data_IF_068149494140
#
_entry.id   IF_068149494140
#
_cell.length_a   1.000
_cell.length_b   1.000
_cell.length_c   1.000
_cell.angle_alpha   90.00
_cell.angle_beta   90.00
_cell.angle_gamma   90.00
#
_symmetry.space_group_name_H-M   'P 1'
#
loop_
_entity.id
_entity.type
_entity.pdbx_description
1 polymer ?
#
# COMPACT_ATOMS: atom_id res chain seq x y z
N UNK A 1 -3.66 24.08 1.07
CA UNK A 1 -4.85 22.94 0.83
C UNK A 1 -3.74 22.07 2.10
N UNK A 2 -4.54 21.21 2.70
CA UNK A 2 -4.20 20.34 3.90
C UNK A 2 -3.96 19.10 3.58
N UNK A 3 -2.62 18.24 4.10
CA UNK A 3 -2.59 17.05 3.87
C UNK A 3 -2.95 16.48 4.87
N UNK A 4 -3.25 15.34 3.97
CA UNK A 4 -4.51 14.01 4.55
C UNK A 4 -3.18 12.91 4.81
N UNK A 5 -3.53 12.15 5.37
CA UNK A 5 -2.33 10.85 5.97
C UNK A 5 -3.52 9.58 6.26
N UNK A 6 -3.52 8.42 6.05
CA UNK A 6 -4.06 7.26 6.69
C UNK A 6 -2.57 6.32 6.45
N UNK A 7 -2.51 6.14 7.95
CA UNK A 7 -1.32 5.22 8.10
C UNK A 7 -1.99 3.66 9.55
N UNK A 8 -1.62 3.02 9.02
CA UNK A 8 -1.79 1.52 9.48
C UNK A 8 -0.55 0.05 9.77
N UNK A 9 -0.59 -0.50 10.42
CA UNK A 9 0.64 -1.44 10.95
C UNK A 9 0.41 -2.99 11.38
N UNK A 10 1.43 -3.70 10.87
CA UNK A 10 1.26 -5.20 11.81
C UNK A 10 2.42 -5.78 11.81
N UNK A 11 2.19 -6.42 12.82
CA UNK A 11 3.68 -6.98 13.28
C UNK A 11 3.77 -8.48 12.49
N UNK A 12 4.46 -9.32 12.02
CA UNK A 12 4.11 -10.70 10.98
C UNK A 12 5.43 -11.63 11.46
N UNK A 13 4.82 -12.58 11.64
CA UNK A 13 5.95 -13.83 12.35
C UNK A 13 6.73 -14.65 10.84
N UNK A 14 7.61 -13.67 9.84
CA UNK A 14 8.41 -13.86 9.48
C UNK A 14 9.34 -13.07 9.23
N UNK A 15 10.51 -13.44 8.72
CA UNK A 15 11.59 -13.02 8.63
C UNK A 15 11.68 -11.43 8.03
N UNK A 16 11.93 -10.32 7.69
CA UNK A 16 11.92 -8.82 7.47
C UNK A 16 12.04 -8.80 5.94
N UNK A 17 13.18 -9.59 5.82
CA UNK A 17 13.53 -9.41 4.38
C UNK A 17 12.34 -10.64 3.68
N UNK A 18 12.17 -11.65 3.66
CA UNK A 18 10.99 -12.28 3.34
C UNK A 18 9.59 -11.48 3.41
N UNK A 19 9.65 -10.68 4.13
CA UNK A 19 8.31 -10.07 4.16
C UNK A 19 8.55 -8.96 3.25
N UNK A 20 9.70 -8.05 2.88
CA UNK A 20 10.21 -6.97 2.13
C UNK A 20 9.64 -7.80 0.58
N UNK A 21 10.39 -8.70 0.18
CA UNK A 21 10.60 -9.53 -0.58
C UNK A 21 8.92 -10.08 -1.69
N UNK A 22 8.57 -10.56 -0.38
CA UNK A 22 7.11 -10.85 -0.79
C UNK A 22 6.12 -9.39 -1.11
N UNK A 23 6.48 -8.32 -0.58
CA UNK A 23 5.80 -7.49 -0.98
C UNK A 23 5.75 -6.42 -2.08
N UNK A 24 7.13 -6.45 -2.43
CA UNK A 24 8.04 -5.96 -3.37
C UNK A 24 7.75 -6.49 -4.61
N UNK A 25 7.12 -7.90 -4.90
CA UNK A 25 7.06 -8.82 -5.76
C UNK A 25 5.88 -8.44 -6.22
N UNK A 26 5.84 -7.63 -7.57
CA UNK A 26 4.29 -7.18 -8.12
C UNK A 26 4.07 -7.85 -9.34
N UNK A 27 4.78 -9.21 -9.62
CA UNK A 27 4.44 -9.74 -10.90
C UNK A 27 3.87 -11.23 -10.15
N UNK A 28 4.04 -11.47 -8.97
CA UNK A 28 3.55 -12.55 -8.47
C UNK A 28 2.34 -12.13 -7.26
N UNK A 29 3.28 -11.89 -5.82
CA UNK A 29 2.88 -11.85 -4.71
C UNK A 29 2.07 -10.89 -4.34
N UNK A 30 2.10 -9.59 -5.12
CA UNK A 30 1.49 -8.55 -4.29
C UNK A 30 0.11 -8.62 -4.77
N UNK A 31 0.19 -9.27 -6.47
CA UNK A 31 -0.83 -8.74 -6.84
C UNK A 31 -1.91 -9.90 -5.87
N UNK A 32 -2.10 -10.70 -5.35
CA UNK A 32 -3.08 -12.14 -4.54
C UNK A 32 -3.09 -11.18 -3.23
N UNK A 33 -2.03 -10.32 -2.54
CA UNK A 33 -2.19 -9.47 -1.28
C UNK A 33 -3.50 -8.66 -1.82
N UNK A 34 -4.09 -8.43 -2.71
CA UNK A 34 -4.97 -7.69 -2.87
C UNK A 34 -6.46 -7.54 -2.30
N UNK A 35 -7.07 -7.40 -1.96
CA UNK A 35 -8.56 -7.31 -1.32
C UNK A 35 -9.41 -6.49 -2.92
N UNK A 36 -10.65 -6.93 -2.52
CA UNK A 36 -11.53 -6.50 -3.53
C UNK A 36 -12.03 -5.46 -4.19
N UNK A 37 -11.17 -4.80 -3.27
CA UNK A 37 -11.30 -2.98 -3.51
C UNK A 37 -10.39 -2.74 -4.47
N UNK A 38 -9.18 -3.52 -4.91
CA UNK A 38 -9.01 -3.51 -5.82
C UNK A 38 -9.13 -4.06 -7.27
N UNK A 39 -9.28 -3.68 -8.50
CA UNK A 39 -9.14 -4.03 -9.78
C UNK A 39 -8.23 -3.89 -10.32
N UNK A 40 -8.41 -4.28 -11.81
CA UNK A 40 -8.05 -4.34 -12.98
C UNK A 40 -6.09 -4.27 -13.07
N UNK A 41 -5.47 -4.99 -12.23
CA UNK A 41 -4.21 -5.22 -11.67
C UNK A 41 -3.52 -5.42 -12.95
N UNK A 42 -2.69 -4.49 -13.27
CA UNK A 42 -1.55 -4.91 -14.32
C UNK A 42 -0.18 -4.19 -14.17
N UNK A 43 0.43 -4.74 -14.15
CA UNK A 43 2.42 -4.43 -14.06
C UNK A 43 2.39 -4.08 -15.41
N UNK A 44 2.73 -2.84 -15.51
CA UNK A 44 3.32 -2.35 -16.95
C UNK A 44 4.76 -2.19 -17.36
N UNK A 45 5.76 -2.18 -16.14
CA UNK A 45 7.13 -2.06 -16.41
C UNK A 45 7.64 -2.47 -14.84
N UNK A 46 8.65 -3.45 -14.98
CA UNK A 46 9.87 -4.30 -13.96
C UNK A 46 8.47 -5.15 -13.34
N UNK A 47 8.21 -4.91 -11.89
CA UNK A 47 7.45 -5.93 -11.64
C UNK A 47 7.99 -7.41 -10.28
N UNK A 48 8.74 -6.17 -10.08
CA UNK A 48 9.97 -6.40 -8.67
C UNK A 48 10.91 -5.27 -8.05
N UNK A 49 9.99 -4.43 -7.04
CA UNK A 49 10.77 -3.61 -6.42
C UNK A 49 10.80 -2.27 -7.22
N UNK A 50 11.91 -1.12 -7.04
CA UNK A 50 11.95 0.13 -7.54
C UNK A 50 12.01 -0.73 -9.32
N UNK A 51 11.39 0.65 -9.99
CA UNK A 51 11.26 0.65 -11.23
C UNK A 51 10.37 -0.20 -11.73
N UNK A 52 9.74 -0.45 -11.20
CA UNK A 52 8.00 -0.99 -11.36
C UNK A 52 7.12 0.01 -11.66
N UNK A 53 6.41 -0.41 -12.09
CA UNK A 53 5.34 0.60 -12.90
C UNK A 53 3.60 -0.36 -12.84
N UNK A 54 3.43 -0.01 -11.86
CA UNK A 54 1.62 -0.80 -11.49
C UNK A 54 0.35 -0.13 -11.88
N UNK A 55 -0.30 -0.58 -12.27
CA UNK A 55 -1.89 -0.16 -12.58
C UNK A 55 -2.51 -1.15 -11.93
N UNK A 56 -4.10 -0.19 -11.71
CA UNK A 56 -4.88 -0.73 -10.55
C UNK A 56 -6.00 0.39 -10.16
N UNK A 57 -7.38 0.11 -10.20
CA UNK A 57 -8.28 0.96 -9.84
C UNK A 57 -8.33 0.37 -8.20
N UNK A 58 -8.62 1.17 -6.99
CA UNK A 58 -8.61 1.51 -6.21
C UNK A 58 -10.25 2.26 -5.62
N UNK A 59 -11.47 1.16 -4.96
CA UNK A 59 -12.26 1.48 -5.15
C UNK A 59 -12.93 1.65 -3.22
N UNK A 60 -12.58 2.76 -2.65
CA UNK A 60 -12.78 2.94 -1.09
C UNK A 60 -13.68 3.18 -0.96
N UNK A 61 -14.64 3.54 -1.79
CA UNK A 61 -16.24 3.47 -1.79
C UNK A 61 -17.52 2.78 -2.54
N UNK A 62 -18.57 2.74 -2.69
CA UNK A 62 -19.00 2.54 -4.05
C UNK A 62 -19.50 4.03 -4.75
N UNK A 63 -19.21 5.14 -4.78
CA UNK A 63 -19.23 6.10 -5.61
C UNK A 63 -17.64 6.70 -5.54
N UNK A 64 -16.02 5.95 -5.02
CA UNK A 64 -15.42 6.60 -4.82
C UNK A 64 -14.44 5.50 -5.82
N UNK A 65 -14.03 5.49 -6.99
CA UNK A 65 -12.98 4.50 -7.52
C UNK A 65 -12.18 5.46 -8.00
N UNK A 66 -10.44 5.45 -7.48
CA UNK A 66 -9.75 5.98 -8.25
C UNK A 66 -8.46 4.94 -8.94
N UNK A 67 -8.69 5.84 -10.43
CA UNK A 67 -7.87 5.13 -11.15
C UNK A 67 -6.21 5.27 -10.85
N UNK A 68 -5.25 4.38 -10.67
CA UNK A 68 -4.39 4.67 -9.83
C UNK A 68 -2.98 3.79 -11.43
N UNK A 69 -1.79 4.88 -11.02
CA UNK A 69 -0.55 4.80 -12.19
C UNK A 69 0.49 4.45 -11.38
N UNK A 70 0.96 4.11 -10.39
CA UNK A 70 1.98 3.87 -9.57
C UNK A 70 3.56 3.42 -9.81
N UNK A 71 4.37 4.94 -10.28
CA UNK A 71 5.89 4.11 -9.69
C UNK A 71 6.33 3.88 -8.64
N UNK A 72 7.05 2.89 -8.87
CA UNK A 72 7.65 2.31 -7.50
C UNK A 72 9.15 2.16 -6.91
N UNK A 73 9.50 2.78 -6.24
CA UNK A 73 10.99 3.32 -5.52
C UNK A 73 11.14 2.42 -4.44
N UNK A 74 12.58 2.41 -4.18
CA UNK A 74 13.07 1.99 -3.21
C UNK A 74 14.45 2.82 -2.02
N UNK A 75 14.03 3.97 -1.94
CA UNK A 75 14.86 4.77 -1.24
C UNK A 75 15.96 4.53 -0.35
N UNK A 76 15.68 3.60 0.86
CA UNK A 76 16.26 3.27 1.58
C UNK A 76 15.72 1.37 1.70
N UNK A 77 17.07 0.72 2.57
CA UNK A 77 16.34 -1.01 2.52
C UNK A 77 15.31 -0.97 3.59
N UNK A 78 14.73 -2.13 3.19
CA UNK A 78 13.20 -2.19 4.14
C UNK A 78 12.47 -1.06 3.82
N UNK A 79 12.40 -0.16 2.76
CA UNK A 79 11.48 1.00 2.78
C UNK A 79 11.01 0.88 0.73
N UNK A 80 9.66 0.74 0.42
CA UNK A 80 8.84 0.64 -0.48
C UNK A 80 8.09 2.30 -0.78
N UNK A 81 8.24 3.06 -1.90
CA UNK A 81 7.01 3.71 -1.87
C UNK A 81 6.65 4.00 -3.25
N UNK A 82 5.14 3.67 -3.08
CA UNK A 82 4.15 3.90 -4.29
C UNK A 82 3.95 5.61 -4.39
N UNK A 83 4.02 5.74 -5.97
CA UNK A 83 3.96 7.21 -6.75
C UNK A 83 3.17 7.54 -7.48
N UNK A 84 1.27 8.04 -6.80
CA UNK A 84 0.40 7.75 -8.03
C UNK A 84 0.58 9.32 -9.42
N UNK A 85 0.92 8.19 -10.62
CA UNK A 85 1.10 9.45 -11.75
C UNK A 85 0.11 10.29 -12.25
N UNK A 86 -1.18 9.89 -11.54
CA UNK A 86 -2.63 10.23 -11.38
C UNK A 86 -2.80 11.13 -10.31
N UNK A 87 -2.69 11.33 -9.48
CA UNK A 87 -2.91 12.30 -8.22
C UNK A 87 -1.52 12.74 -7.57
N UNK A 88 -1.91 13.28 -6.11
CA UNK A 88 -1.00 13.82 -5.10
C UNK A 88 -0.62 12.22 -4.36
N UNK A 89 -1.25 11.34 -4.68
CA UNK A 89 -1.25 10.21 -3.65
C UNK A 89 -0.28 9.12 -3.56
N UNK A 90 0.83 9.32 -2.56
CA UNK A 90 1.76 8.38 -2.13
C UNK A 90 1.38 7.18 -1.07
N UNK A 91 2.06 6.15 -1.22
CA UNK A 91 2.03 5.25 -0.28
C UNK A 91 3.26 4.43 0.27
N UNK A 92 3.84 4.65 1.34
CA UNK A 92 5.22 4.16 1.72
C UNK A 92 5.05 2.91 2.18
N UNK A 93 5.51 2.15 2.35
CA UNK A 93 5.63 0.80 3.16
C UNK A 93 7.43 0.45 3.72
N UNK A 94 7.25 0.02 4.80
CA UNK A 94 8.49 0.15 5.83
C UNK A 94 8.09 -0.96 6.97
N UNK A 95 9.29 -1.77 6.32
CA UNK A 95 9.26 -2.83 6.88
C UNK A 95 10.39 -3.54 7.35
N UNK A 96 10.11 -3.51 9.40
CA UNK A 96 11.63 -3.10 10.03
C UNK A 96 11.49 -4.59 10.88
N UNK A 97 13.20 -5.29 11.24
CA UNK A 97 12.65 -5.99 12.30
C UNK A 97 11.67 -5.91 13.77
N UNK A 98 11.19 -6.72 14.38
CA UNK A 98 10.30 -6.36 15.14
C UNK A 98 10.80 -7.79 16.41
N UNK A 99 12.03 -8.42 16.44
CA UNK A 99 12.47 -9.61 16.91
C UNK A 99 12.91 -10.62 16.17
N UNK A 100 13.08 -12.09 16.78
CA UNK A 100 13.93 -12.85 16.28
C UNK A 100 12.41 -13.00 15.20
N UNK A 101 13.14 -13.44 13.70
CA UNK A 101 11.58 -14.03 12.83
C UNK A 101 10.35 -13.53 13.00
N UNK A 102 10.70 -12.19 13.21
CA UNK A 102 9.34 -11.12 13.49
C UNK A 102 9.42 -9.79 12.30
N UNK A 103 8.99 -9.30 11.81
CA UNK A 103 8.75 -8.11 10.85
C UNK A 103 7.90 -6.97 11.90
N UNK A 104 8.05 -5.27 11.78
CA UNK A 104 6.88 -4.56 11.68
C UNK A 104 6.91 -4.43 10.07
N UNK A 105 5.62 -4.66 9.61
CA UNK A 105 5.04 -3.39 8.43
C UNK A 105 4.45 -2.05 8.88
N UNK A 106 4.48 -1.31 8.19
CA UNK A 106 4.06 0.30 8.51
C UNK A 106 3.89 0.30 7.06
N UNK A 107 2.17 0.80 6.69
CA UNK A 107 1.87 1.89 5.54
C UNK A 107 1.42 2.76 6.03
N UNK A 108 1.37 3.87 5.16
CA UNK A 108 1.02 5.08 5.30
C UNK A 108 1.16 6.22 4.15
N UNK A 109 -0.08 5.98 3.65
CA UNK A 109 -0.69 6.70 2.11
C UNK A 109 -0.81 8.59 2.41
N UNK A 110 -0.15 9.42 2.07
CA UNK A 110 -0.21 10.65 1.81
C UNK A 110 -0.98 11.25 0.80
N UNK A 111 -1.98 12.22 0.92
CA UNK A 111 -2.51 12.86 -0.79
C UNK A 111 -3.05 14.32 -0.20
N UNK A 112 -3.27 15.01 -0.94
CA UNK A 112 -3.61 16.75 -1.09
C UNK A 112 -5.19 16.18 -1.20
N UNK A 113 -5.64 16.52 0.11
CA UNK A 113 -7.19 16.90 0.29
C UNK A 113 -7.60 17.77 -0.45
N UNK A 114 -9.18 17.46 -1.10
CA UNK A 114 -9.96 18.55 -1.42
C UNK A 114 -10.29 19.79 -0.96
N UNK A 115 -10.41 20.84 -1.48
CA UNK A 115 -10.88 22.45 -0.92
C UNK A 115 -12.35 22.26 -0.82
N UNK A 116 -13.06 22.91 0.24
CA UNK A 116 -14.39 22.81 0.02
C UNK A 116 -14.82 21.90 1.93
N UNK A 117 -16.23 21.79 1.30
CA UNK A 117 -17.36 21.83 2.50
C UNK A 117 -17.15 19.89 2.18
N UNK A 118 -16.91 19.45 0.71
CA UNK A 118 -16.22 18.08 0.58
C UNK A 118 -14.70 17.44 1.16
N UNK A 119 -14.21 18.41 1.54
CA UNK A 119 -12.97 18.23 2.05
C UNK A 119 -12.92 17.97 3.77
N UNK A 120 -14.03 18.06 4.30
CA UNK A 120 -13.90 17.62 6.36
C UNK A 120 -14.44 15.88 5.82
N UNK A 121 -15.34 15.23 4.89
CA UNK A 121 -15.74 14.06 4.69
C UNK A 121 -14.45 13.28 4.27
N UNK A 122 -13.04 14.01 3.48
CA UNK A 122 -11.89 13.46 2.90
C UNK A 122 -11.28 13.39 4.41
N UNK A 123 -11.10 14.19 5.40
CA UNK A 123 -10.45 13.93 6.21
C UNK A 123 -10.27 13.59 7.46
N UNK A 124 -11.64 12.88 7.74
CA UNK A 124 -11.85 11.91 8.70
C UNK A 124 -12.29 10.00 8.47
N UNK A 125 -13.15 10.40 7.01
CA UNK A 125 -13.44 8.82 6.75
C UNK A 125 -12.37 8.10 6.03
N UNK A 126 -12.35 9.05 4.96
CA UNK A 126 -11.33 8.89 4.13
C UNK A 126 -10.04 7.63 4.92
N UNK A 127 -9.35 8.44 5.59
CA UNK A 127 -8.68 7.73 6.17
C UNK A 127 -8.39 6.67 7.13
N UNK A 128 -9.57 5.99 7.55
CA UNK A 128 -10.24 5.09 8.44
C UNK A 128 -10.51 3.90 6.86
N UNK A 129 -11.02 4.55 6.03
CA UNK A 129 -11.74 3.22 4.86
C UNK A 129 -10.28 3.03 5.03
N UNK A 130 -9.37 3.75 4.19
CA UNK A 130 -8.20 3.32 3.68
C UNK A 130 -7.12 2.18 4.19
N UNK A 131 -7.37 2.65 5.69
CA UNK A 131 -6.38 2.15 6.27
C UNK A 131 -7.13 0.41 6.94
N UNK A 132 -8.33 -0.03 6.68
CA UNK A 132 -8.86 -0.97 6.91
C UNK A 132 -8.73 -1.79 5.28
N UNK A 133 -8.40 -1.51 4.70
CA UNK A 133 -8.40 -1.55 3.20
C UNK A 133 -7.09 -2.69 3.28
N UNK A 134 -5.82 -1.10 3.85
CA UNK A 134 -4.70 -1.45 4.11
C UNK A 134 -4.21 -2.92 4.89
N UNK A 135 -5.16 -2.43 6.38
CA UNK A 135 -5.01 -3.97 6.75
C UNK A 135 -5.23 -5.36 6.43
N UNK A 136 -6.46 -4.89 5.79
CA UNK A 136 -6.38 -6.61 4.55
C UNK A 136 -5.60 -7.23 3.75
N UNK A 137 -4.57 -5.82 3.46
CA UNK A 137 -3.72 -6.07 2.41
C UNK A 137 -2.41 -6.75 3.46
N UNK A 138 -2.45 -6.04 4.62
CA UNK A 138 -1.39 -6.76 5.65
C UNK A 138 -1.66 -8.19 6.20
N UNK A 139 -3.13 -8.36 6.24
CA UNK A 139 -3.50 -9.55 6.71
C UNK A 139 -2.95 -10.67 6.13
N UNK A 140 -3.33 -10.70 4.65
CA UNK A 140 -2.94 -11.54 3.36
C UNK A 140 -1.49 -11.32 3.36
N UNK A 141 -0.68 -10.76 3.44
CA UNK A 141 0.58 -9.91 3.79
C UNK A 141 1.64 -11.13 4.43
N UNK A 142 0.77 -11.18 5.81
CA UNK A 142 1.13 -11.94 7.00
C UNK A 142 0.57 -13.55 6.92
N UNK A 143 -0.61 -13.47 6.53
CA UNK A 143 -0.67 -15.04 5.91
C UNK A 143 -0.23 -15.57 4.92
N UNK A 144 0.34 -14.95 3.91
CA UNK A 144 1.16 -15.87 2.63
C UNK A 144 2.79 -15.63 3.55
N UNK A 145 3.21 -15.15 4.30
CA UNK A 145 4.77 -15.23 4.64
C UNK A 145 5.14 -16.14 5.93
N UNK A 146 3.82 -15.91 6.24
CA UNK A 146 3.55 -17.02 7.77
C UNK A 146 3.83 -18.08 7.62
N UNK A 147 3.74 -19.09 6.26
CA UNK A 147 3.26 -20.03 5.84
C UNK A 147 4.96 -20.78 5.45
N UNK A 148 5.63 -20.27 5.45
CA UNK A 148 7.06 -20.83 5.36
C UNK A 148 7.47 -21.31 6.69
#
# INVERSE_FOLDING_TARGET
MGQVEATTQREIAADPEDVFDALADYSGTRGKLLPEHFSEYEVREGGDGKGTLVHWKLQATSKRVRDCLLEVDEPTDGQLVEKDRNSSMVTTWVVTPAGEGRAKVVVTTTWQGASGIGGFFERTFAPKGLGRIYDTVLANLAAETEKK
#
